data_IF_388788568448
#
_entry.id   IF_388788568448
#
_cell.length_a   1.000
_cell.length_b   1.000
_cell.length_c   1.000
_cell.angle_alpha   90.00
_cell.angle_beta   90.00
_cell.angle_gamma   90.00
#
_symmetry.space_group_name_H-M   'P 1'
#
loop_
_entity.id
_entity.type
_entity.pdbx_description
1 polymer ?
#
# COMPACT_ATOMS: atom_id res chain seq x y z
N UNK A 1 4.06 -5.04 -8.69
CA UNK A 1 5.09 -6.04 -8.20
C UNK A 1 4.72 -6.81 -6.53
N UNK A 2 4.23 -5.70 -5.75
CA UNK A 2 4.01 -6.02 -4.62
C UNK A 2 3.30 -7.04 -4.12
N UNK A 3 1.88 -7.39 -4.79
CA UNK A 3 1.14 -7.85 -5.08
C UNK A 3 1.07 -9.22 -5.49
N UNK A 4 1.86 -9.21 -6.51
CA UNK A 4 2.25 -10.79 -7.79
C UNK A 4 3.45 -11.37 -6.51
N UNK A 5 4.21 -10.82 -5.66
CA UNK A 5 5.01 -11.20 -5.07
C UNK A 5 4.66 -12.00 -3.87
N UNK A 6 3.63 -11.45 -3.39
CA UNK A 6 2.86 -11.43 -1.81
C UNK A 6 1.78 -13.17 -2.78
N UNK A 7 1.04 -12.88 -3.61
CA UNK A 7 0.51 -14.64 -4.10
C UNK A 7 1.33 -15.80 -4.82
N UNK A 8 2.72 -15.08 -4.39
CA UNK A 8 3.67 -16.32 -4.96
C UNK A 8 4.57 -17.13 -3.23
N UNK A 9 3.81 -16.10 -2.29
CA UNK A 9 4.16 -16.68 -1.08
C UNK A 9 5.18 -16.12 -0.42
N UNK A 10 5.42 -14.89 -1.17
CA UNK A 10 6.67 -14.01 -0.32
C UNK A 10 5.85 -13.23 0.48
N UNK A 11 6.79 -13.07 1.91
CA UNK A 11 6.66 -11.93 2.70
C UNK A 11 6.54 -10.42 2.16
N UNK A 12 6.08 -9.85 2.38
CA UNK A 12 6.05 -7.80 1.53
C UNK A 12 5.78 -7.08 2.31
N UNK A 13 6.32 -6.38 2.58
CA UNK A 13 6.18 -4.73 2.75
C UNK A 13 6.19 -3.48 2.01
N UNK A 14 5.11 -2.83 2.03
CA UNK A 14 5.46 -1.82 1.13
C UNK A 14 5.82 -0.20 1.69
N UNK A 15 6.54 0.25 1.11
CA UNK A 15 7.10 1.44 1.78
C UNK A 15 6.77 2.58 0.61
N UNK A 16 5.82 3.67 0.65
CA UNK A 16 5.92 4.20 0.17
C UNK A 16 4.47 5.74 0.22
N UNK A 17 5.07 6.82 -0.64
CA UNK A 17 4.80 7.77 -0.06
C UNK A 17 3.40 8.14 -1.02
N UNK A 18 2.00 8.71 -0.28
CA UNK A 18 0.90 8.51 -1.27
C UNK A 18 -0.31 9.69 -1.05
N UNK A 19 -0.66 10.54 -1.95
CA UNK A 19 -0.98 11.78 -1.60
C UNK A 19 -2.66 11.56 -0.60
N UNK A 20 -2.96 12.75 -0.88
CA UNK A 20 -4.78 13.07 0.27
C UNK A 20 -5.30 12.16 -0.32
N UNK A 21 -5.56 12.03 -1.66
CA UNK A 21 -6.49 11.70 -3.17
C UNK A 21 -6.26 10.04 -3.28
N UNK A 22 -5.38 9.18 -2.40
CA UNK A 22 -4.90 7.87 -2.69
C UNK A 22 -6.43 7.19 -2.15
N UNK A 23 -6.84 6.34 -2.20
CA UNK A 23 -7.79 5.57 -1.71
C UNK A 23 -7.56 4.83 -0.90
N UNK A 24 -8.41 4.81 0.83
CA UNK A 24 -7.99 4.47 1.89
C UNK A 24 -8.53 2.87 1.46
N UNK A 25 -9.73 2.83 0.48
CA UNK A 25 -10.26 1.17 -0.10
C UNK A 25 -9.04 0.28 -0.32
N UNK A 26 -8.08 0.99 -0.77
CA UNK A 26 -6.93 0.03 -1.99
C UNK A 26 -6.20 -0.10 -0.55
N UNK A 27 -5.42 0.94 0.03
CA UNK A 27 -4.75 0.41 1.49
C UNK A 27 -5.20 -0.66 2.28
N UNK A 28 -6.48 -0.70 2.14
CA UNK A 28 -7.08 -1.73 3.20
C UNK A 28 -7.46 -2.99 2.36
N UNK A 29 -7.65 -2.80 1.36
CA UNK A 29 -7.45 -4.28 0.69
C UNK A 29 -6.18 -5.03 0.36
N UNK A 30 -4.69 -4.09 0.22
CA UNK A 30 -3.49 -4.78 0.37
C UNK A 30 -3.31 -5.43 1.54
N UNK A 31 -3.77 -4.69 3.02
CA UNK A 31 -3.86 -5.43 4.09
C UNK A 31 -4.78 -6.24 5.01
N UNK A 32 -5.55 -6.59 4.00
CA UNK A 32 -6.63 -8.18 4.03
C UNK A 32 -5.55 -9.21 3.18
N UNK A 33 -5.31 -9.03 1.86
CA UNK A 33 -3.84 -9.74 1.39
C UNK A 33 -3.09 -10.17 2.07
N UNK A 34 -2.99 -9.78 3.65
CA UNK A 34 -1.52 -10.18 4.15
C UNK A 34 -0.40 -9.17 3.61
N UNK A 35 -0.17 -7.67 3.14
CA UNK A 35 0.74 -7.19 2.58
C UNK A 35 1.09 -6.08 3.87
N UNK A 36 1.87 -5.95 4.41
CA UNK A 36 2.08 -4.89 5.41
C UNK A 36 2.03 -3.42 4.68
N UNK A 37 1.04 -2.67 5.33
CA UNK A 37 1.12 -1.34 4.40
C UNK A 37 1.64 0.00 5.87
N UNK A 38 2.04 -0.79 6.93
CA UNK A 38 2.75 0.53 7.97
C UNK A 38 3.19 1.23 7.90
N UNK A 39 3.82 1.19 6.46
CA UNK A 39 5.30 1.93 6.04
C UNK A 39 4.56 3.19 4.65
N UNK A 40 3.17 2.86 4.76
CA UNK A 40 2.54 3.80 3.65
C UNK A 40 2.66 5.11 4.13
N UNK A 41 3.18 6.14 4.30
CA UNK A 41 2.68 7.46 4.61
C UNK A 41 1.71 8.20 3.55
N UNK A 42 0.83 8.86 3.98
CA UNK A 42 -0.03 9.72 3.52
C UNK A 42 -0.20 10.74 3.62
N UNK A 43 0.00 11.84 2.79
CA UNK A 43 0.48 13.09 3.05
C UNK A 43 -0.84 13.85 2.30
N UNK A 44 -2.20 14.23 3.02
CA UNK A 44 -3.26 14.93 2.75
C UNK A 44 -2.96 16.27 1.94
N UNK A 45 -2.08 16.65 1.43
CA UNK A 45 -1.47 17.74 1.16
C UNK A 45 -1.03 17.68 -0.29
N UNK A 46 -0.71 16.32 -0.97
CA UNK A 46 -0.15 15.87 -2.12
C UNK A 46 -1.22 14.99 -2.83
N UNK A 47 -0.56 15.37 -4.29
CA UNK A 47 -1.58 14.28 -4.68
C UNK A 47 -0.68 12.99 -5.68
N UNK A 48 -1.15 11.72 -5.51
CA UNK A 48 -0.78 11.00 -5.88
C UNK A 48 -0.29 10.82 -7.61
N UNK A 49 1.09 10.79 -7.90
CA UNK A 49 1.47 11.17 -9.03
C UNK A 49 2.50 9.59 -9.14
#
# INVERSE_FOLDING_TARGET
VSLSAKRLGANVSIISKVGGDFPEAYLWWLSQEGIDVSKVAKIKQEKTT
#
